data_IF_621176993231
#
_entry.id   IF_621176993231
#
_cell.length_a   1.000
_cell.length_b   1.000
_cell.length_c   1.000
_cell.angle_alpha   90.00
_cell.angle_beta   90.00
_cell.angle_gamma   90.00
#
_symmetry.space_group_name_H-M   'P 1'
#
loop_
_entity.id
_entity.type
_entity.pdbx_description
1 polymer ?
#
# COMPACT_ATOMS: atom_id res chain seq x y z
N UNK A 1 54.62 18.52 2.27
CA UNK A 1 54.62 17.77 0.82
C UNK A 1 53.29 17.53 0.29
N UNK A 2 52.87 18.43 -0.43
CA UNK A 2 51.51 18.83 -1.01
C UNK A 2 51.17 18.12 -2.08
N UNK A 3 50.22 17.20 -2.17
CA UNK A 3 49.42 16.55 -2.75
C UNK A 3 48.63 17.43 -4.00
N UNK A 4 48.88 16.90 -5.10
CA UNK A 4 47.74 17.97 -6.26
C UNK A 4 46.50 17.47 -6.42
N UNK A 5 45.63 18.40 -5.97
CA UNK A 5 44.15 19.04 -6.42
C UNK A 5 44.11 17.79 -8.14
N UNK A 6 43.52 16.82 -8.30
CA UNK A 6 43.18 16.82 -9.42
C UNK A 6 41.80 17.19 -9.71
N UNK A 7 41.83 17.97 -10.62
CA UNK A 7 40.51 18.57 -10.95
C UNK A 7 39.58 17.74 -11.49
N UNK A 8 38.68 17.23 -10.76
CA UNK A 8 37.46 16.00 -11.89
C UNK A 8 36.15 17.32 -12.32
N UNK A 9 36.82 16.27 -14.18
CA UNK A 9 36.41 17.10 -14.78
C UNK A 9 34.44 16.73 -15.04
N UNK A 10 34.02 18.25 -15.09
CA UNK A 10 32.51 18.51 -15.35
C UNK A 10 32.03 18.00 -16.47
N UNK A 11 32.18 16.67 -16.84
CA UNK A 11 31.86 16.17 -18.07
C UNK A 11 30.85 15.05 -17.42
N UNK A 12 29.94 15.03 -16.47
CA UNK A 12 29.18 13.75 -16.03
C UNK A 12 27.91 14.17 -15.25
N UNK A 13 27.37 15.64 -16.26
CA UNK A 13 26.04 15.91 -15.44
C UNK A 13 25.34 16.22 -17.04
N UNK A 14 25.07 15.17 -17.70
CA UNK A 14 24.30 15.09 -18.94
C UNK A 14 23.38 13.63 -18.26
N UNK A 15 22.48 13.64 -17.45
CA UNK A 15 21.36 12.78 -16.87
C UNK A 15 20.16 12.47 -17.00
N UNK A 16 19.48 12.60 -17.97
CA UNK A 16 18.80 11.73 -18.40
C UNK A 16 17.18 12.96 -18.12
N UNK A 17 16.98 13.38 -18.92
CA UNK A 17 15.55 14.17 -18.99
C UNK A 17 14.94 13.25 -20.27
N UNK A 18 14.08 12.60 -20.40
CA UNK A 18 13.02 12.36 -21.34
C UNK A 18 12.09 13.08 -21.52
N UNK A 19 11.95 13.25 -23.15
CA UNK A 19 10.75 14.44 -23.54
C UNK A 19 9.50 13.79 -23.56
N UNK A 20 8.37 14.46 -22.89
CA UNK A 20 7.38 13.81 -23.26
C UNK A 20 6.67 13.99 -24.61
N UNK A 21 7.00 13.68 -25.58
CA UNK A 21 6.41 13.27 -26.57
C UNK A 21 6.45 12.70 -27.48
N UNK A 22 5.75 11.76 -28.88
CA UNK A 22 5.84 10.92 -29.47
C UNK A 22 5.86 11.63 -30.68
N UNK A 23 7.13 11.65 -31.38
CA UNK A 23 7.31 11.72 -33.04
C UNK A 23 8.58 12.38 -33.04
N UNK A 24 9.81 11.45 -33.27
CA UNK A 24 11.11 11.98 -33.63
C UNK A 24 11.79 10.51 -33.66
N UNK A 25 12.11 9.62 -34.72
CA UNK A 25 12.77 8.60 -34.54
C UNK A 25 14.66 8.83 -34.48
N UNK A 26 14.29 9.28 -32.72
CA UNK A 26 15.89 9.08 -32.95
C UNK A 26 16.42 7.74 -31.67
N UNK A 27 17.77 7.46 -32.84
CA UNK A 27 18.30 6.57 -32.01
C UNK A 27 19.54 6.60 -31.44
N UNK A 28 18.74 6.73 -29.82
CA UNK A 28 19.96 7.24 -28.82
C UNK A 28 20.54 5.53 -28.83
N UNK A 29 22.23 5.93 -29.22
CA UNK A 29 23.02 4.62 -29.23
C UNK A 29 23.53 5.39 -27.90
N UNK A 30 23.46 4.62 -26.58
CA UNK A 30 24.38 4.85 -25.61
C UNK A 30 25.59 3.76 -25.52
N UNK A 31 26.61 4.87 -26.06
CA UNK A 31 28.29 3.35 -26.25
C UNK A 31 28.99 3.82 -24.60
N UNK A 32 29.23 2.56 -24.39
CA UNK A 32 29.62 2.55 -23.40
C UNK A 32 31.05 2.27 -23.89
N UNK A 33 32.34 2.52 -22.71
CA UNK A 33 33.97 2.34 -22.88
C UNK A 33 34.45 1.32 -23.87
N UNK A 34 33.51 0.03 -23.85
CA UNK A 34 34.10 -1.03 -24.09
C UNK A 34 32.56 -1.76 -25.40
N UNK A 35 32.79 -1.17 -26.20
CA UNK A 35 31.78 -1.45 -27.56
C UNK A 35 30.93 -2.15 -27.48
N UNK A 36 29.52 -1.87 -26.69
CA UNK A 36 28.49 -2.77 -26.74
C UNK A 36 27.78 -1.63 -26.49
N UNK A 37 26.64 -1.73 -27.64
CA UNK A 37 25.23 -1.38 -28.02
C UNK A 37 23.70 -2.08 -26.91
N UNK A 38 23.68 -0.83 -26.24
CA UNK A 38 22.33 -0.89 -25.12
C UNK A 38 21.26 -1.16 -25.87
N UNK A 39 20.94 -0.28 -26.91
CA UNK A 39 19.23 -0.36 -27.31
C UNK A 39 19.51 -0.44 -28.95
N UNK A 40 18.85 -1.47 -29.45
CA UNK A 40 18.24 -1.54 -30.69
C UNK A 40 17.01 -0.61 -31.31
N UNK A 41 17.57 -0.51 -32.67
CA UNK A 41 16.66 0.57 -33.65
C UNK A 41 15.40 0.42 -33.71
N UNK A 42 14.43 1.15 -33.45
CA UNK A 42 13.40 1.48 -33.77
C UNK A 42 12.52 0.68 -32.34
N UNK A 43 12.50 0.33 -31.58
CA UNK A 43 11.81 0.24 -30.24
C UNK A 43 12.69 0.13 -29.29
N UNK A 44 12.42 0.83 -28.06
CA UNK A 44 12.82 1.03 -26.76
C UNK A 44 13.25 -0.67 -26.39
N UNK A 45 13.68 -1.66 -26.96
CA UNK A 45 13.86 -2.70 -26.20
C UNK A 45 15.41 -2.63 -25.96
N UNK A 46 15.63 -3.36 -24.71
CA UNK A 46 17.27 -3.49 -24.08
C UNK A 46 18.01 -4.51 -25.36
N UNK A 47 19.01 -4.14 -25.79
CA UNK A 47 19.73 -5.93 -25.85
C UNK A 47 20.60 -6.96 -24.47
N UNK A 48 20.96 -7.90 -24.68
CA UNK A 48 21.29 -8.74 -23.72
C UNK A 48 22.22 -7.72 -22.60
N UNK A 49 23.40 -7.21 -23.30
CA UNK A 49 24.31 -5.93 -22.95
C UNK A 49 23.29 -4.95 -22.22
N UNK A 50 22.50 -4.48 -22.50
CA UNK A 50 21.38 -3.47 -22.08
C UNK A 50 20.83 -3.83 -20.88
N UNK A 51 20.38 -5.24 -20.92
CA UNK A 51 19.69 -5.73 -19.41
C UNK A 51 20.71 -5.73 -18.42
N UNK A 52 22.16 -6.31 -18.98
CA UNK A 52 23.09 -6.25 -17.86
C UNK A 52 23.38 -5.09 -17.45
N UNK A 53 23.48 -3.98 -18.18
CA UNK A 53 23.82 -2.74 -17.94
C UNK A 53 23.07 -2.27 -16.88
N UNK A 54 21.76 -2.19 -16.94
CA UNK A 54 21.04 -1.75 -16.24
C UNK A 54 20.66 -2.83 -14.80
N UNK A 55 21.03 -3.41 -14.99
CA UNK A 55 20.96 -4.47 -13.37
C UNK A 55 22.30 -3.98 -12.53
N UNK A 56 23.51 -3.64 -13.62
CA UNK A 56 24.76 -3.15 -12.35
C UNK A 56 24.47 -1.83 -11.99
N UNK A 57 23.29 -1.12 -13.47
CA UNK A 57 23.38 0.25 -12.89
C UNK A 57 22.50 0.47 -11.90
N UNK A 58 21.22 -0.42 -11.65
CA UNK A 58 20.64 -0.32 -10.67
C UNK A 58 21.21 -0.83 -9.03
N UNK A 59 22.17 -1.82 -9.16
CA UNK A 59 22.94 -1.89 -7.88
C UNK A 59 23.59 -0.51 -7.74
N UNK A 60 24.37 -0.02 -8.68
CA UNK A 60 25.07 1.18 -8.34
C UNK A 60 24.66 2.13 -7.39
N UNK A 61 23.07 2.45 -8.09
CA UNK A 61 22.22 3.49 -7.59
C UNK A 61 22.00 3.33 -6.29
N UNK A 62 21.47 1.54 -6.03
CA UNK A 62 21.16 1.01 -5.01
C UNK A 62 22.11 1.69 -3.87
N UNK A 63 23.69 0.85 -4.42
CA UNK A 63 24.98 1.02 -3.24
C UNK A 63 25.21 2.84 -2.64
N UNK A 64 24.83 3.94 -3.86
CA UNK A 64 25.04 5.21 -3.80
C UNK A 64 24.04 5.41 -2.96
N UNK A 65 22.98 5.39 -2.57
CA UNK A 65 21.58 5.31 -1.60
C UNK A 65 21.96 4.77 -0.25
N UNK A 66 22.62 3.70 -0.15
CA UNK A 66 23.13 3.15 0.82
C UNK A 66 24.54 3.28 1.31
N UNK A 67 25.28 4.46 0.38
CA UNK A 67 26.15 5.02 1.05
C UNK A 67 25.86 6.60 1.38
N UNK A 68 24.96 7.09 0.77
CA UNK A 68 24.65 8.30 1.43
C UNK A 68 23.41 8.15 2.44
N UNK A 69 23.05 7.40 2.55
CA UNK A 69 21.88 6.73 4.47
C UNK A 69 23.32 6.61 5.21
N UNK A 70 24.32 6.22 5.30
CA UNK A 70 25.89 5.61 6.18
C UNK A 70 26.21 6.66 6.06
N UNK A 71 26.63 8.01 5.63
CA UNK A 71 27.04 9.47 5.67
C UNK A 71 26.41 9.95 6.33
N UNK A 72 24.53 9.79 6.27
CA UNK A 72 23.77 10.98 7.39
C UNK A 72 23.79 10.41 8.45
N UNK A 73 24.41 9.45 8.99
CA UNK A 73 24.75 8.95 10.64
C UNK A 73 25.63 9.57 11.12
N UNK A 74 26.39 10.15 9.96
CA UNK A 74 27.12 11.59 10.88
C UNK A 74 26.48 12.47 11.21
N UNK A 75 25.65 13.36 10.57
CA UNK A 75 24.76 14.25 10.58
C UNK A 75 24.16 13.49 12.42
N UNK A 76 24.37 14.36 13.49
CA UNK A 76 23.42 14.01 14.77
C UNK A 76 22.01 13.96 14.64
N UNK A 77 21.80 13.64 13.37
CA UNK A 77 20.07 13.79 13.28
C UNK A 77 19.68 11.99 12.29
N UNK A 78 19.13 11.31 13.13
CA UNK A 78 18.88 9.85 12.58
C UNK A 78 17.31 10.54 11.48
N UNK A 79 17.21 9.87 10.61
CA UNK A 79 16.12 10.05 9.64
C UNK A 79 15.41 8.37 9.87
N UNK A 80 13.76 8.56 10.73
CA UNK A 80 13.50 7.16 10.37
C UNK A 80 12.43 6.91 9.78
N UNK A 81 12.52 6.12 8.84
CA UNK A 81 11.61 5.87 6.98
C UNK A 81 10.46 4.79 7.69
N UNK A 82 9.43 6.08 7.38
CA UNK A 82 7.92 4.90 7.72
C UNK A 82 7.59 5.14 6.69
N UNK A 83 6.89 3.82 6.17
CA UNK A 83 5.40 3.21 4.74
C UNK A 83 4.50 3.42 5.94
N UNK A 84 3.18 3.81 4.46
CA UNK A 84 1.52 3.57 5.47
C UNK A 84 1.44 3.11 3.78
N UNK A 85 -0.01 1.90 4.39
CA UNK A 85 -0.45 1.57 2.99
C UNK A 85 -1.98 1.93 3.41
N UNK A 86 -2.30 2.43 4.68
CA UNK A 86 -4.32 2.63 4.64
C UNK A 86 -4.45 4.08 4.85
N UNK A 87 -5.93 4.37 5.09
CA UNK A 87 -6.33 6.14 5.41
C UNK A 87 -5.73 5.74 7.28
N UNK A 88 -6.21 4.85 7.99
CA UNK A 88 -5.96 4.73 9.12
C UNK A 88 -4.45 4.39 9.84
N UNK A 89 -3.71 3.84 8.99
CA UNK A 89 -2.16 4.16 9.07
C UNK A 89 -1.48 5.55 8.98
N UNK A 90 -2.10 6.13 7.62
CA UNK A 90 -1.50 7.52 7.62
C UNK A 90 -2.26 8.39 9.02
N UNK A 91 -3.44 8.65 9.42
CA UNK A 91 -4.32 9.18 10.48
C UNK A 91 -2.94 8.80 12.04
N UNK A 92 -2.95 7.70 12.16
CA UNK A 92 -2.21 6.66 13.25
C UNK A 92 -0.76 7.42 13.40
N UNK A 93 -0.09 7.74 12.30
CA UNK A 93 0.96 8.03 11.88
C UNK A 93 1.25 9.51 12.61
N UNK A 94 0.46 10.47 11.92
CA UNK A 94 0.15 11.76 11.96
C UNK A 94 -0.03 12.16 13.46
N UNK A 95 -1.20 11.62 14.25
CA UNK A 95 -1.03 11.52 15.38
C UNK A 95 0.01 11.30 16.79
N UNK A 96 1.01 10.52 16.10
CA UNK A 96 1.68 9.91 16.40
C UNK A 96 2.98 10.71 16.82
N UNK A 97 3.60 11.43 15.45
CA UNK A 97 4.57 12.28 15.21
C UNK A 97 4.70 13.31 16.23
N UNK A 98 3.74 14.02 16.59
CA UNK A 98 4.28 15.34 17.73
C UNK A 98 4.49 14.42 19.14
N UNK A 99 4.04 13.58 19.28
CA UNK A 99 4.58 13.21 20.70
C UNK A 99 5.69 12.36 20.80
N UNK A 100 5.82 11.58 19.59
CA UNK A 100 6.95 11.30 19.30
C UNK A 100 8.20 12.16 19.51
N UNK A 101 7.84 13.17 19.04
CA UNK A 101 8.99 13.99 18.39
C UNK A 101 9.28 14.96 19.79
N UNK A 102 8.55 15.06 20.91
CA UNK A 102 9.01 15.67 21.72
C UNK A 102 9.97 14.94 22.38
N UNK A 103 9.73 13.34 22.90
CA UNK A 103 10.27 12.18 23.32
C UNK A 103 11.56 12.10 22.50
N UNK A 104 11.90 12.18 20.87
CA UNK A 104 12.91 12.06 20.52
C UNK A 104 13.34 12.90 19.61
N UNK A 105 13.90 14.20 19.64
CA UNK A 105 14.03 15.64 18.90
C UNK A 105 15.03 15.52 17.94
N UNK A 106 15.87 14.10 18.01
CA UNK A 106 16.95 14.25 17.42
C UNK A 106 16.57 12.60 16.06
N UNK A 107 15.31 12.82 16.28
CA UNK A 107 14.89 11.82 15.15
C UNK A 107 14.12 12.55 14.22
N UNK A 108 14.41 12.99 12.56
CA UNK A 108 13.62 13.13 11.71
C UNK A 108 12.79 12.15 11.42
N UNK A 109 11.66 12.13 10.80
CA UNK A 109 10.67 11.18 9.74
C UNK A 109 10.36 11.83 8.57
N UNK A 110 10.46 10.56 8.04
CA UNK A 110 10.31 10.58 6.38
C UNK A 110 9.31 9.52 6.05
N UNK A 111 8.18 9.96 5.88
CA UNK A 111 6.97 9.51 5.32
C UNK A 111 6.89 8.88 4.19
N UNK A 112 6.45 7.63 3.69
CA UNK A 112 6.06 7.02 2.12
C UNK A 112 4.73 6.62 2.02
N UNK A 113 4.14 6.75 0.53
CA UNK A 113 2.79 5.81 0.99
C UNK A 113 2.49 5.26 -0.79
N UNK A 114 1.86 3.69 -0.03
CA UNK A 114 1.91 3.00 -1.32
C UNK A 114 1.00 1.96 -1.08
N UNK A 115 0.45 1.39 -1.99
CA UNK A 115 -0.26 -0.21 -1.70
C UNK A 115 0.88 -1.45 -0.66
N UNK A 116 -0.50 -2.29 0.10
CA UNK A 116 0.17 -2.94 0.90
C UNK A 116 1.65 -3.34 0.61
N UNK A 117 1.43 -4.38 -0.57
CA UNK A 117 2.19 -5.50 -0.93
C UNK A 117 3.60 -4.74 -1.40
N UNK A 118 3.65 -3.24 -2.36
CA UNK A 118 5.01 -2.67 -2.57
C UNK A 118 5.58 -1.95 -1.35
N UNK A 119 4.61 -1.41 -0.50
CA UNK A 119 5.10 -0.55 0.66
C UNK A 119 6.06 -1.58 1.68
N UNK A 120 5.44 -2.70 2.04
CA UNK A 120 5.49 -3.67 2.67
C UNK A 120 7.38 -4.11 2.28
N UNK A 121 7.32 -4.50 0.71
CA UNK A 121 8.57 -5.28 0.35
C UNK A 121 9.40 -4.27 0.54
N UNK A 122 9.66 -2.82 0.46
CA UNK A 122 10.67 -2.02 1.06
C UNK A 122 10.67 -2.09 2.54
N UNK A 123 10.41 -2.42 2.99
CA UNK A 123 10.81 -2.76 4.39
C UNK A 123 12.36 -3.80 4.55
N UNK A 124 11.18 -5.12 3.94
CA UNK A 124 12.36 -6.13 3.10
C UNK A 124 13.62 -6.19 2.29
N UNK A 125 13.67 -5.05 1.84
CA UNK A 125 14.50 -4.90 0.55
C UNK A 125 15.45 -3.50 1.62
N UNK A 126 15.15 -3.40 2.94
CA UNK A 126 15.68 -2.31 4.11
C UNK A 126 15.60 -0.54 3.15
N UNK A 127 14.67 -0.50 2.00
CA UNK A 127 14.26 1.16 1.91
C UNK A 127 13.68 1.64 2.87
N UNK A 128 12.94 1.67 3.79
CA UNK A 128 12.20 1.38 4.97
C UNK A 128 12.68 1.39 6.44
N UNK A 129 12.66 1.47 7.17
CA UNK A 129 12.66 1.29 8.30
C UNK A 129 11.35 0.70 9.34
N UNK A 130 10.20 0.92 8.73
CA UNK A 130 8.98 0.40 9.41
C UNK A 130 7.76 0.76 8.27
N UNK A 131 6.83 -0.29 8.33
CA UNK A 131 5.62 0.08 7.46
C UNK A 131 4.25 0.62 8.44
N UNK A 132 3.24 1.07 8.51
CA UNK A 132 2.03 0.31 9.25
C UNK A 132 1.28 0.66 7.58
N UNK A 133 0.72 -0.49 8.12
CA UNK A 133 -0.43 -1.53 7.05
C UNK A 133 -1.35 -2.34 7.22
N UNK A 134 -1.82 -3.04 6.31
CA UNK A 134 -2.15 -4.29 6.61
C UNK A 134 -2.12 -5.36 5.89
N UNK A 135 -2.17 -6.47 6.43
CA UNK A 135 -2.19 -7.40 5.76
C UNK A 135 -3.62 -8.77 6.53
N UNK A 136 -3.72 -9.73 5.62
CA UNK A 136 -4.69 -10.80 5.50
C UNK A 136 -4.70 -11.93 6.27
N UNK A 137 -3.06 -12.33 6.64
CA UNK A 137 -2.53 -13.16 7.93
C UNK A 137 -1.05 -12.86 7.85
N UNK A 138 -1.05 -13.18 8.99
CA UNK A 138 0.74 -13.09 9.93
C UNK A 138 1.31 -14.21 9.58
N UNK A 139 1.31 -14.91 8.92
CA UNK A 139 1.77 -16.41 8.12
C UNK A 139 2.29 -15.76 6.84
N UNK A 140 1.35 -14.98 6.14
CA UNK A 140 2.32 -14.36 5.08
C UNK A 140 3.31 -13.44 4.77
N UNK A 141 4.48 -13.35 6.03
CA UNK A 141 5.19 -12.38 6.48
C UNK A 141 5.74 -12.99 7.96
N UNK A 142 6.79 -13.86 7.53
CA UNK A 142 7.64 -14.14 8.74
C UNK A 142 8.77 -13.46 8.87
N UNK A 143 8.44 -12.78 9.89
CA UNK A 143 9.64 -12.09 10.67
C UNK A 143 8.71 -10.88 11.69
N UNK A 144 9.53 -9.99 11.14
CA UNK A 144 8.90 -8.94 12.27
C UNK A 144 7.82 -7.96 11.91
N UNK A 145 6.61 -8.43 12.54
CA UNK A 145 5.17 -8.07 12.48
C UNK A 145 4.97 -7.87 13.83
N UNK A 146 4.26 -6.80 13.89
CA UNK A 146 3.36 -6.17 15.10
C UNK A 146 1.63 -5.95 14.75
N UNK A 147 0.96 -7.08 15.32
CA UNK A 147 -0.31 -6.71 14.98
C UNK A 147 -0.86 -5.72 15.80
N UNK A 148 -1.60 -4.72 15.43
CA UNK A 148 -2.51 -3.61 16.12
C UNK A 148 -3.96 -4.47 16.59
N UNK A 149 -4.25 -4.59 15.28
CA UNK A 149 -5.73 -4.05 15.70
C UNK A 149 -6.92 -5.40 14.23
N UNK A 150 -7.47 -6.50 14.39
CA UNK A 150 -8.42 -7.00 13.32
C UNK A 150 -9.63 -5.62 12.96
N UNK A 151 -9.83 -5.86 11.36
CA UNK A 151 -10.66 -4.89 11.28
C UNK A 151 -11.51 -6.30 10.24
N UNK A 152 -13.02 -6.15 10.17
CA UNK A 152 -13.90 -7.13 9.57
C UNK A 152 -13.52 -5.90 7.93
N UNK A 153 -14.30 -6.93 7.01
CA UNK A 153 -14.25 -6.49 5.54
C UNK A 153 -15.70 -6.49 5.19
N UNK A 154 -16.65 -5.88 4.98
CA UNK A 154 -18.22 -5.99 4.14
C UNK A 154 -18.13 -5.85 2.67
N UNK A 155 -18.88 -6.27 2.00
CA UNK A 155 -19.20 -5.88 0.82
C UNK A 155 -20.12 -5.02 0.88
N UNK A 156 -20.02 -4.03 0.43
CA UNK A 156 -20.89 -2.82 0.29
C UNK A 156 -22.33 -3.05 -1.10
N UNK A 157 -23.48 -3.15 -1.42
CA UNK A 157 -24.30 -3.43 -2.63
C UNK A 157 -25.26 -2.34 -2.64
N UNK A 158 -25.49 -2.16 -3.67
CA UNK A 158 -26.09 -1.25 -4.15
C UNK A 158 -27.83 -1.71 -3.90
N UNK A 159 -28.97 -0.78 -2.72
CA UNK A 159 -29.82 -1.27 -2.51
C UNK A 159 -30.73 -2.01 -3.83
N UNK A 160 -31.13 -1.64 -4.86
CA UNK A 160 -31.36 -2.09 -6.10
C UNK A 160 -31.33 -3.26 -7.05
N UNK A 161 -30.55 -4.17 -6.26
CA UNK A 161 -29.73 -5.32 -6.41
C UNK A 161 -30.78 -6.53 -5.47
N UNK A 162 -30.86 -7.99 -6.28
CA UNK A 162 -31.30 -8.80 -5.94
C UNK A 162 -31.06 -9.21 -4.85
N UNK A 163 -30.31 -9.24 -4.35
CA UNK A 163 -29.83 -9.80 -3.34
C UNK A 163 -30.38 -9.18 -2.04
N UNK A 164 -30.69 -8.00 -2.39
CA UNK A 164 -31.15 -7.06 -1.24
C UNK A 164 -32.60 -7.15 -1.09
N UNK A 165 -33.65 -7.51 -1.99
CA UNK A 165 -34.63 -7.44 -1.49
C UNK A 165 -35.55 -7.84 -0.33
N UNK A 166 -34.83 -8.78 0.08
CA UNK A 166 -35.24 -9.36 1.39
C UNK A 166 -35.19 -8.56 3.10
N UNK A 167 -34.17 -7.32 3.03
CA UNK A 167 -33.40 -6.62 3.66
C UNK A 167 -34.03 -5.96 4.66
N UNK A 168 -35.58 -5.98 4.44
CA UNK A 168 -36.57 -5.35 5.82
C UNK A 168 -35.73 -4.14 5.96
N UNK A 169 -34.91 -3.05 5.42
CA UNK A 169 -34.50 -1.68 6.53
C UNK A 169 -33.31 -2.20 7.25
N UNK A 170 -32.83 -3.84 7.13
CA UNK A 170 -31.33 -4.26 8.00
C UNK A 170 -30.15 -3.55 6.71
N UNK A 171 -29.46 -2.52 7.39
CA UNK A 171 -28.33 -1.99 6.70
C UNK A 171 -26.83 -2.79 6.72
N UNK A 172 -27.43 -4.45 7.72
CA UNK A 172 -26.16 -4.75 7.84
C UNK A 172 -26.79 -5.86 8.02
N UNK A 173 -26.45 -7.26 7.15
CA UNK A 173 -26.83 -8.20 6.83
C UNK A 173 -25.83 -9.87 6.84
N UNK A 174 -25.79 -10.61 7.14
CA UNK A 174 -25.02 -11.80 7.39
C UNK A 174 -25.03 -12.56 5.83
N UNK A 175 -23.68 -13.31 5.23
CA UNK A 175 -23.68 -13.83 3.90
C UNK A 175 -22.68 -14.95 3.66
N UNK A 176 -23.15 -15.48 3.53
CA UNK A 176 -22.25 -16.81 3.28
C UNK A 176 -21.69 -16.93 1.82
N UNK A 177 -20.92 -18.42 1.57
CA UNK A 177 -19.97 -18.11 0.25
C UNK A 177 -20.93 -18.45 -1.14
N UNK A 178 -21.81 -19.17 -0.74
CA UNK A 178 -23.26 -19.82 -1.95
C UNK A 178 -23.54 -19.11 -1.80
N UNK A 179 -24.28 -18.37 -1.49
CA UNK A 179 -25.47 -16.96 -1.48
C UNK A 179 -24.51 -16.06 -2.07
N UNK A 180 -23.29 -15.66 -1.96
CA UNK A 180 -22.31 -14.64 -2.76
C UNK A 180 -21.88 -15.27 -4.21
N UNK A 181 -22.04 -16.55 -4.22
CA UNK A 181 -21.71 -17.25 -5.48
C UNK A 181 -23.31 -17.10 -6.43
N UNK A 182 -24.25 -17.49 -5.90
CA UNK A 182 -25.19 -17.73 -6.24
C UNK A 182 -25.88 -15.58 -7.10
N UNK A 183 -25.82 -15.12 -6.02
CA UNK A 183 -26.20 -14.03 -5.86
C UNK A 183 -25.81 -12.65 -7.05
N UNK A 184 -24.31 -12.80 -6.53
CA UNK A 184 -23.63 -12.34 -7.81
C UNK A 184 -22.70 -13.16 -8.36
N UNK A 185 -23.07 -13.85 -9.00
CA UNK A 185 -22.57 -13.91 -10.60
C UNK A 185 -22.86 -13.01 -11.71
N UNK A 186 -21.61 -12.85 -12.28
CA UNK A 186 -21.85 -11.71 -13.29
C UNK A 186 -22.40 -10.38 -12.65
N UNK A 187 -22.52 -10.12 -11.40
CA UNK A 187 -22.75 -8.66 -11.18
C UNK A 187 -21.43 -7.63 -11.09
N UNK A 188 -22.02 -6.44 -11.55
CA UNK A 188 -20.49 -5.42 -11.64
C UNK A 188 -20.13 -5.43 -10.19
N UNK A 189 -18.61 -5.16 -10.34
CA UNK A 189 -17.64 -4.64 -9.35
C UNK A 189 -16.89 -4.07 -9.52
N UNK A 190 -16.65 -3.22 -8.00
CA UNK A 190 -15.93 -2.22 -8.16
C UNK A 190 -14.43 -2.46 -7.08
N UNK A 191 -13.41 -2.81 -7.63
CA UNK A 191 -12.28 -3.54 -6.87
C UNK A 191 -11.13 -2.63 -6.36
N UNK A 192 -10.68 -2.78 -5.39
CA UNK A 192 -9.30 -1.80 -5.17
C UNK A 192 -8.10 -2.64 -6.04
N UNK A 193 -6.94 -1.87 -6.52
CA UNK A 193 -6.23 -2.26 -7.43
C UNK A 193 -5.14 -3.31 -6.50
N UNK A 194 -4.73 -4.11 -7.59
CA UNK A 194 -3.86 -4.86 -7.54
C UNK A 194 -2.93 -4.71 -6.54
N UNK A 195 -2.42 -5.43 -5.41
CA UNK A 195 -1.27 -5.25 -4.32
C UNK A 195 -2.05 -4.59 -3.10
N UNK A 196 -3.11 -4.34 -2.73
CA UNK A 196 -3.84 -4.19 -1.67
C UNK A 196 -4.09 -5.28 -1.13
N UNK A 197 -4.45 -5.32 0.56
CA UNK A 197 -4.98 -6.29 1.37
C UNK A 197 -6.57 -6.56 1.17
N UNK A 198 -6.80 -5.93 0.80
CA UNK A 198 -8.83 -5.72 0.30
C UNK A 198 -8.39 -6.29 -0.93
N UNK A 199 -8.51 -6.16 -1.70
CA UNK A 199 -7.87 -6.96 -3.14
C UNK A 199 -7.50 -8.12 -3.08
N UNK A 200 -6.86 -8.17 -2.36
CA UNK A 200 -6.15 -9.89 -1.91
C UNK A 200 -7.21 -10.67 -1.28
N UNK A 201 -7.89 -10.10 -0.40
CA UNK A 201 -8.89 -10.82 0.50
C UNK A 201 -9.80 -10.99 -0.78
N UNK A 202 -10.44 -10.01 -1.27
CA UNK A 202 -11.46 -9.97 -2.39
C UNK A 202 -11.22 -11.09 -3.44
N UNK A 203 -10.23 -11.25 -4.26
CA UNK A 203 -9.49 -12.23 -5.33
C UNK A 203 -9.80 -13.95 -4.72
N UNK A 204 -9.39 -13.85 -2.90
CA UNK A 204 -9.20 -15.19 -2.64
C UNK A 204 -10.81 -15.43 -2.21
N UNK A 205 -11.76 -14.77 -2.25
CA UNK A 205 -13.03 -14.95 -1.70
C UNK A 205 -13.66 -15.48 -3.57
N UNK A 206 -13.40 -14.32 -4.74
CA UNK A 206 -13.80 -15.45 -5.73
C UNK A 206 -13.16 -16.04 -5.98
N UNK A 207 -12.47 -17.29 -5.94
CA UNK A 207 -11.36 -18.22 -6.02
C UNK A 207 -12.20 -19.02 -5.36
N UNK A 208 -12.37 -18.88 -4.21
CA UNK A 208 -13.30 -19.90 -3.34
C UNK A 208 -14.57 -19.90 -3.58
N UNK A 209 -15.47 -19.26 -4.25
CA UNK A 209 -16.74 -19.26 -4.51
C UNK A 209 -16.62 -19.54 -6.40
N UNK A 210 -15.74 -19.78 -6.62
CA UNK A 210 -15.70 -20.54 -7.82
C UNK A 210 -16.07 -19.19 -8.83
N UNK A 211 -15.93 -18.04 -8.68
CA UNK A 211 -16.57 -16.91 -9.62
C UNK A 211 -15.16 -16.15 -10.17
N UNK A 212 -16.01 -15.62 -11.45
CA UNK A 212 -14.90 -14.38 -12.32
C UNK A 212 -15.45 -12.97 -12.22
N UNK A 213 -15.13 -12.15 -11.19
CA UNK A 213 -15.72 -11.03 -10.94
C UNK A 213 -15.53 -10.38 -12.48
N UNK A 214 -16.82 -9.59 -12.75
CA UNK A 214 -17.12 -8.35 -13.78
C UNK A 214 -16.38 -7.27 -13.13
N UNK A 215 -15.26 -6.95 -13.38
CA UNK A 215 -14.57 -5.71 -12.76
C UNK A 215 -14.77 -4.35 -13.76
N UNK A 216 -15.37 -3.28 -13.40
CA UNK A 216 -15.85 -2.74 -14.09
C UNK A 216 -15.08 -1.43 -13.96
N UNK A 217 -14.51 -0.69 -12.24
CA UNK A 217 -14.17 0.04 -11.89
C UNK A 217 -12.75 -0.36 -10.84
N UNK A 218 -11.36 0.30 -11.12
CA UNK A 218 -10.52 0.04 -10.21
C UNK A 218 -10.20 1.22 -9.17
N UNK A 219 -10.10 1.21 -7.86
CA UNK A 219 -9.54 2.20 -7.36
C UNK A 219 -8.60 2.26 -6.64
N UNK A 220 -8.14 2.80 -5.64
CA UNK A 220 -7.27 2.36 -4.26
C UNK A 220 -7.65 3.35 -2.92
N UNK A 221 -8.96 3.58 -3.19
CA UNK A 221 -10.18 4.63 -2.50
C UNK A 221 -11.11 3.70 -1.60
N UNK A 222 -11.54 3.34 -0.43
CA UNK A 222 -12.51 2.73 0.11
C UNK A 222 -13.41 3.96 -0.52
N UNK A 223 -13.86 5.04 0.03
CA UNK A 223 -14.54 6.15 -0.42
C UNK A 223 -15.06 6.16 -1.05
N UNK A 224 -14.01 6.03 -2.32
CA UNK A 224 -14.56 6.07 -4.05
C UNK A 224 -15.56 4.86 -4.37
N UNK A 225 -15.07 3.70 -3.64
CA UNK A 225 -16.18 2.43 -4.17
C UNK A 225 -17.69 2.41 -2.95
N UNK A 226 -17.42 3.23 -1.78
CA UNK A 226 -19.24 3.63 -1.66
C UNK A 226 -19.85 4.25 -2.19
N UNK A 227 -18.98 5.83 -2.73
CA UNK A 227 -20.02 6.31 -3.70
C UNK A 227 -20.45 5.69 -4.64
N UNK A 228 -19.15 4.80 -4.95
CA UNK A 228 -19.56 4.18 -6.56
C UNK A 228 -20.76 3.24 -6.62
N UNK A 229 -20.82 2.75 -5.04
CA UNK A 229 -22.18 1.37 -4.52
C UNK A 229 -23.13 2.50 -4.22
N UNK A 230 -23.12 3.74 -3.65
CA UNK A 230 -24.29 4.67 -3.84
C UNK A 230 -24.95 4.79 -4.83
N UNK A 231 -24.10 5.01 -6.09
CA UNK A 231 -24.64 5.55 -7.05
C UNK A 231 -25.20 4.60 -7.97
N UNK A 232 -25.14 2.90 -7.63
CA UNK A 232 -25.32 1.91 -8.24
C UNK A 232 -24.88 1.46 -9.12
N UNK A 233 -23.17 1.69 -9.59
CA UNK A 233 -22.83 1.46 -10.59
C UNK A 233 -22.34 0.19 -10.09
N UNK A 234 -21.72 -0.72 -8.68
CA UNK A 234 -21.86 -2.09 -8.62
C UNK A 234 -21.38 -2.02 -7.38
N UNK A 235 -21.01 -3.56 -7.02
CA UNK A 235 -21.01 -4.35 -5.84
C UNK A 235 -19.55 -3.82 -5.52
N UNK A 236 -18.33 -3.66 -3.99
CA UNK A 236 -17.30 -3.35 -3.64
C UNK A 236 -17.02 -3.83 -2.09
N UNK A 237 -15.84 -4.16 -2.12
CA UNK A 237 -15.42 -4.70 -0.46
C UNK A 237 -14.79 -3.75 0.18
N UNK A 238 -15.22 -3.04 1.19
CA UNK A 238 -14.47 -1.48 2.01
C UNK A 238 -14.29 -2.57 3.32
N UNK A 239 -13.50 -1.76 4.08
CA UNK A 239 -13.28 -2.02 5.34
C UNK A 239 -14.35 -1.48 6.06
N UNK A 240 -14.99 -2.15 7.29
CA UNK A 240 -16.70 -1.46 8.12
C UNK A 240 -15.84 -0.45 8.78
N UNK A 241 -15.19 -0.04 8.89
CA UNK A 241 -14.68 1.77 9.56
C UNK A 241 -15.03 2.53 8.23
N UNK A 242 -14.89 1.93 6.76
CA UNK A 242 -16.03 2.70 6.07
C UNK A 242 -17.57 2.70 5.30
N UNK A 243 -17.78 1.97 6.52
CA UNK A 243 -19.42 1.85 6.19
C UNK A 243 -20.18 3.47 6.78
N UNK A 244 -20.91 3.65 5.58
CA UNK A 244 -22.05 5.02 6.14
C UNK A 244 -23.28 4.74 6.23
N UNK A 245 -24.37 4.98 6.80
CA UNK A 245 -25.70 5.26 6.87
C UNK A 245 -25.89 6.02 5.08
N UNK A 246 -26.19 5.00 4.00
CA UNK A 246 -26.75 5.42 3.16
C UNK A 246 -27.85 4.15 2.74
N UNK A 247 -29.42 4.88 2.26
CA UNK A 247 -30.24 4.01 1.58
C UNK A 247 -30.08 3.54 0.67
N UNK A 248 -29.05 3.65 -0.10
CA UNK A 248 -28.51 2.94 -1.43
C UNK A 248 -28.06 2.23 -1.02
N UNK A 249 -27.25 1.73 0.17
CA UNK A 249 -26.49 0.95 0.42
C UNK A 249 -26.75 0.21 0.86
N UNK A 250 -26.99 -1.51 0.99
CA UNK A 250 -26.73 -2.71 1.71
C UNK A 250 -25.77 -3.28 2.04
N UNK A 251 -25.01 -3.37 3.17
CA UNK A 251 -23.57 -4.51 3.49
C UNK A 251 -23.86 -5.17 4.15
N UNK A 252 -22.97 -6.62 3.58
CA UNK A 252 -22.88 -8.09 4.04
C UNK A 252 -22.16 -8.22 4.69
N UNK A 253 -21.81 -8.71 6.12
CA UNK A 253 -20.54 -9.35 6.45
C UNK A 253 -20.73 -10.52 6.44
N UNK A 254 -19.77 -11.56 5.81
CA UNK A 254 -19.23 -12.79 5.74
C UNK A 254 -19.57 -13.67 6.63
N UNK A 255 -20.11 -14.87 6.51
CA UNK A 255 -20.18 -16.07 7.63
C UNK A 255 -19.29 -16.83 7.02
N UNK A 256 -17.87 -18.05 7.12
CA UNK A 256 -16.86 -16.97 8.26
C UNK A 256 -16.49 -15.57 8.38
N UNK A 257 -15.94 -15.18 8.95
CA UNK A 257 -15.99 -13.21 9.06
C UNK A 257 -14.55 -12.87 7.69
N UNK A 258 -14.84 -12.05 6.98
CA UNK A 258 -13.16 -11.90 6.10
C UNK A 258 -12.61 -10.78 6.98
N UNK A 259 -11.73 -10.70 7.45
CA UNK A 259 -10.63 -9.43 8.08
C UNK A 259 -9.38 -9.28 7.69
N UNK A 260 -9.13 -7.86 8.16
CA UNK A 260 -7.67 -7.50 7.80
C UNK A 260 -6.82 -7.22 9.51
N UNK A 261 -5.80 -7.47 9.24
CA UNK A 261 -4.80 -7.31 10.50
C UNK A 261 -4.20 -5.93 10.08
N UNK A 262 -4.41 -5.00 11.11
CA UNK A 262 -3.73 -3.78 10.91
C UNK A 262 -2.30 -4.37 11.71
N UNK A 263 -1.18 -4.00 10.90
CA UNK A 263 -0.23 -4.42 11.60
C UNK A 263 1.15 -3.35 11.50
N UNK A 264 2.28 -3.01 12.32
CA UNK A 264 3.34 -2.72 11.74
C UNK A 264 4.36 -3.41 11.45
N UNK A 265 4.62 -3.54 10.54
CA UNK A 265 5.87 -4.71 9.68
C UNK A 265 7.52 -3.85 10.02
N UNK A 266 8.30 -4.25 10.54
CA UNK A 266 9.55 -3.57 10.87
C UNK A 266 10.88 -4.62 10.12
N UNK A 267 12.18 -3.58 10.65
CA UNK A 267 13.41 -3.98 10.05
C UNK A 267 14.16 -4.72 11.50
N UNK A 268 14.05 -5.99 11.69
CA UNK A 268 14.75 -6.33 12.92
C UNK A 268 15.71 -5.75 13.50
N UNK A 269 16.97 -5.07 12.91
CA UNK A 269 18.31 -3.89 13.11
C UNK A 269 17.30 -3.39 14.34
N UNK A 270 16.06 -2.46 13.94
CA UNK A 270 15.74 -1.73 14.74
C UNK A 270 15.04 -1.91 16.61
N UNK A 271 14.54 -3.40 16.31
CA UNK A 271 13.65 -3.85 17.32
C UNK A 271 13.94 -3.73 18.75
N UNK A 272 15.10 -3.60 18.89
CA UNK A 272 16.15 -3.05 20.09
C UNK A 272 16.20 -1.74 20.42
N UNK A 273 15.99 -0.86 19.72
CA UNK A 273 16.22 0.72 20.03
C UNK A 273 14.86 1.08 20.68
N UNK A 274 15.49 1.88 21.79
CA UNK A 274 14.59 2.19 22.89
C UNK A 274 13.26 3.41 21.98
N UNK A 275 13.80 3.78 20.97
CA UNK A 275 13.13 5.00 19.81
C UNK A 275 11.37 4.04 19.45
N UNK A 276 12.37 2.89 19.28
CA UNK A 276 11.30 2.27 17.93
C UNK A 276 10.33 1.61 19.16
N UNK A 277 10.99 0.85 20.38
CA UNK A 277 10.15 0.45 21.28
C UNK A 277 8.75 1.28 21.92
N UNK A 278 9.73 2.43 21.93
CA UNK A 278 8.37 3.37 22.42
C UNK A 278 7.43 3.86 21.43
N UNK A 279 8.13 4.12 20.26
CA UNK A 279 6.84 4.11 18.60
C UNK A 279 5.87 2.82 18.94
N UNK A 280 6.45 1.58 19.00
CA UNK A 280 5.78 0.49 19.18
C UNK A 280 4.35 0.52 20.38
N UNK A 281 4.94 0.77 21.91
CA UNK A 281 3.78 1.50 22.82
C UNK A 281 3.23 2.01 22.14
N UNK A 282 3.44 3.48 21.93
CA UNK A 282 2.54 4.54 21.03
C UNK A 282 1.52 3.96 19.98
N UNK A 283 1.40 3.25 19.19
CA UNK A 283 0.70 2.82 18.07
C UNK A 283 0.02 1.56 18.45
N UNK A 284 0.02 1.04 19.89
CA UNK A 284 -0.43 -0.18 20.22
C UNK A 284 -1.48 0.90 21.36
N UNK A 285 -1.56 1.78 21.79
CA UNK A 285 -2.07 2.22 22.90
C UNK A 285 -3.09 3.39 22.11
N UNK A 286 -2.77 3.92 20.73
CA UNK A 286 -3.63 4.21 19.60
C UNK A 286 -4.71 3.53 18.90
N UNK A 287 -4.05 2.33 18.81
CA UNK A 287 -4.89 1.42 17.80
C UNK A 287 -6.03 0.58 18.66
N UNK A 288 -5.57 0.48 20.26
CA UNK A 288 -6.96 0.12 21.31
C UNK A 288 -8.31 1.44 21.06
N UNK A 289 -7.57 2.25 21.13
CA UNK A 289 -8.39 3.53 20.63
C UNK A 289 -10.07 2.93 19.57
N UNK A 290 -9.67 2.23 18.76
CA UNK A 290 -9.88 2.13 17.12
C UNK A 290 -11.33 1.66 17.83
N UNK A 291 -12.69 1.95 17.99
CA UNK A 291 -13.70 1.23 17.91
C UNK A 291 -14.58 1.13 16.64
N UNK A 292 -14.41 1.55 15.78
CA UNK A 292 -15.37 1.99 14.36
C UNK A 292 -14.58 0.29 13.32
N UNK A 293 -13.93 -0.54 14.40
CA UNK A 293 -13.52 -1.83 13.96
C UNK A 293 -14.60 -2.69 13.79
N UNK A 294 -15.99 -3.28 14.73
CA UNK A 294 -17.05 -3.88 14.61
C UNK A 294 -17.93 -3.04 14.37
N UNK A 295 -18.71 -2.09 13.85
CA UNK A 295 -19.69 -1.15 14.15
C UNK A 295 -20.87 -1.58 14.21
N UNK A 296 -21.58 -1.51 15.43
CA UNK A 296 -23.51 -1.55 14.88
C UNK A 296 -23.68 -0.43 14.52
N UNK A 297 -25.17 -1.04 14.18
CA UNK A 297 -26.09 -0.11 12.54
C UNK A 297 -26.14 1.47 13.60
N UNK A 298 -26.14 1.92 14.90
CA UNK A 298 -25.68 2.68 15.23
C UNK A 298 -24.93 3.71 15.35
N UNK A 299 -23.46 2.93 15.44
CA UNK A 299 -22.71 3.94 14.62
C UNK A 299 -22.03 4.38 13.50
N UNK A 300 -22.88 3.53 13.01
CA UNK A 300 -23.01 4.50 10.98
C UNK A 300 -23.17 5.60 11.07
N UNK A 301 -22.27 6.72 10.81
CA UNK A 301 -22.34 8.49 10.29
C UNK A 301 -23.35 8.40 8.75
N UNK A 302 -24.34 9.08 8.81
CA UNK A 302 -24.52 9.76 7.54
C UNK A 302 -23.97 9.69 6.41
N UNK A 303 -23.96 9.69 5.52
CA UNK A 303 -23.63 10.07 3.93
C UNK A 303 -23.91 11.23 3.76
N UNK A 304 -23.19 12.58 3.99
CA UNK A 304 -22.85 13.46 3.21
C UNK A 304 -23.54 13.65 1.94
#
# INVERSE_FOLDING_TARGET
>A
MLLPKQEISHRQQKIFTFPSQPSVSLSVTIKIPWESTCLMNGRYTLTSAGETFCKYAEQIIELEKNMEQAMQTYKNTTILKIGTSTTKAISMVTHLIPIYRKEFPNIDIAMSEGNSFTIISKVLNNDLDLVFGSISSLDLYKGQILPLKEEKIALAVPSRMSICRNSNYNYIQSLDLETFARELSGAPFILQHPGSCIRYLADGLFRSAHMTPVVILNTSNASSIVKSVSSGIGAGFIPVSNMVLDPNIVYFLFTPSLYRIHCMVYRKKIEKDTAFQRLSELSREYADRWTDMDPEIGDLVPYA
#
